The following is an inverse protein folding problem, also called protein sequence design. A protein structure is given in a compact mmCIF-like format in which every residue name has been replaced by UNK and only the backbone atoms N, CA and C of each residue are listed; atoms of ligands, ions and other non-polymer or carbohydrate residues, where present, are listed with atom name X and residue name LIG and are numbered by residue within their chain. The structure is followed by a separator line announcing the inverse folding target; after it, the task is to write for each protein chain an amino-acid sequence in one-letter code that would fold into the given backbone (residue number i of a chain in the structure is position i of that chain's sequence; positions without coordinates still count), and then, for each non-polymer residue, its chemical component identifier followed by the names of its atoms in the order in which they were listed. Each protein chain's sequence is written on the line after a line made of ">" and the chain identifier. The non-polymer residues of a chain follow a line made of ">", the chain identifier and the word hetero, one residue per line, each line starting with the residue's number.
data_IF_227519580460
#
_entry.id   IF_227519580460
#
_cell.length_a   1.000
_cell.length_b   1.000
_cell.length_c   1.000
_cell.angle_alpha   90.00
_cell.angle_beta   90.00
_cell.angle_gamma   90.00
#
_symmetry.space_group_name_H-M   'P 1'
#
loop_
_entity.id
_entity.type
_entity.pdbx_description
1 polymer ?
#
# COMPACT_ATOMS: atom_id res chain seq x y z
N UNK A 1 51.31 -25.75 -4.67
CA UNK A 1 49.85 -26.37 -4.91
C UNK A 1 49.51 -25.05 -4.29
N UNK A 2 49.00 -24.25 -4.93
CA UNK A 2 48.01 -23.37 -4.83
C UNK A 2 46.75 -23.23 -5.07
N UNK A 3 45.40 -23.79 -4.06
CA UNK A 3 44.56 -23.75 -4.06
C UNK A 3 43.53 -22.30 -4.72
N UNK A 4 43.01 -22.23 -5.66
CA UNK A 4 42.47 -20.73 -5.70
C UNK A 4 40.54 -21.35 -5.87
N UNK A 5 40.02 -20.88 -4.44
CA UNK A 5 38.78 -21.00 -4.33
C UNK A 5 38.26 -19.76 -5.09
N UNK A 6 37.50 -20.29 -5.95
CA UNK A 6 36.70 -19.38 -6.97
C UNK A 6 34.99 -18.93 -6.01
N UNK A 7 35.05 -18.35 -4.95
CA UNK A 7 33.43 -17.63 -4.88
C UNK A 7 32.77 -17.23 -5.87
N UNK A 8 32.19 -18.08 -6.20
CA UNK A 8 30.70 -17.42 -7.47
C UNK A 8 29.62 -17.24 -6.39
N UNK A 9 30.16 -15.73 -6.39
CA UNK A 9 28.69 -14.51 -5.57
C UNK A 9 28.28 -14.92 -6.57
N UNK A 10 26.61 -15.37 -6.44
CA UNK A 10 25.07 -15.26 -6.81
C UNK A 10 25.12 -13.99 -6.49
N UNK A 11 24.82 -13.14 -8.39
CA UNK A 11 24.44 -11.70 -7.89
C UNK A 11 22.98 -12.27 -8.00
N UNK A 12 22.01 -12.04 -7.01
CA UNK A 12 20.86 -12.35 -6.89
C UNK A 12 20.48 -10.61 -8.19
N UNK A 13 20.20 -10.70 -8.67
CA UNK A 13 19.39 -9.66 -9.46
C UNK A 13 18.05 -9.43 -8.85
N UNK A 14 18.07 -8.38 -7.56
CA UNK A 14 17.07 -7.93 -7.10
C UNK A 14 16.30 -6.92 -8.53
N UNK A 15 15.07 -7.73 -8.23
CA UNK A 15 13.95 -6.72 -8.99
C UNK A 15 13.41 -5.44 -9.10
N UNK A 16 13.79 -4.70 -10.41
CA UNK A 16 13.19 -3.33 -9.72
C UNK A 16 12.44 -3.06 -8.62
N UNK A 17 12.31 -2.22 -7.97
CA UNK A 17 10.86 -1.95 -7.53
C UNK A 17 9.84 -1.06 -8.34
N UNK A 18 8.54 -1.98 -7.83
CA UNK A 18 7.42 -1.23 -8.82
C UNK A 18 7.08 0.42 -7.80
N UNK A 19 7.14 1.23 -8.97
CA UNK A 19 6.14 2.20 -8.41
C UNK A 19 4.72 2.11 -8.83
N UNK A 20 3.84 2.57 -8.05
CA UNK A 20 2.14 2.45 -8.42
C UNK A 20 1.56 3.71 -8.00
N UNK A 21 1.26 4.92 -9.04
CA UNK A 21 1.01 6.15 -8.87
C UNK A 21 -0.61 5.79 -8.54
N UNK A 22 -1.42 6.53 -7.51
CA UNK A 22 -2.66 6.31 -7.05
C UNK A 22 -4.01 6.69 -8.27
N UNK A 23 -3.49 7.69 -8.58
CA UNK A 23 -4.45 8.48 -9.76
C UNK A 23 -4.73 7.54 -10.88
N UNK A 24 -3.39 6.66 -11.50
CA UNK A 24 -3.61 5.67 -12.54
C UNK A 24 -4.91 4.37 -11.79
N UNK A 25 -5.53 4.91 -10.88
CA UNK A 25 -6.26 3.33 -10.18
C UNK A 25 -7.63 4.10 -9.77
N UNK A 26 -8.53 5.41 -10.57
CA UNK A 26 -9.58 5.78 -10.33
C UNK A 26 -10.03 6.36 -9.22
N UNK A 27 -8.66 6.47 -8.20
CA UNK A 27 -8.67 6.92 -6.83
C UNK A 27 -8.36 8.82 -6.99
N UNK A 28 -9.45 9.45 -6.22
CA UNK A 28 -10.00 10.72 -6.52
C UNK A 28 -9.22 11.49 -5.66
N UNK A 29 -9.24 11.66 -4.15
CA UNK A 29 -8.40 12.18 -3.02
C UNK A 29 -8.91 13.59 -2.97
N UNK A 30 -10.88 13.97 -3.43
CA UNK A 30 -11.41 14.86 -3.22
C UNK A 30 -12.28 14.81 -1.60
N UNK A 31 -11.87 14.14 -0.56
CA UNK A 31 -12.15 13.96 0.49
C UNK A 31 -13.91 13.49 0.30
N UNK A 32 -14.63 13.20 -0.63
CA UNK A 32 -15.83 13.18 -0.20
C UNK A 32 -16.00 11.79 -1.76
N UNK A 33 -15.59 11.34 -2.32
CA UNK A 33 -15.81 10.29 -3.52
C UNK A 33 -14.91 8.72 -2.44
N UNK A 34 -15.88 7.87 -2.02
CA UNK A 34 -15.22 6.64 -1.54
C UNK A 34 -13.86 6.10 -2.31
N UNK A 35 -13.00 6.35 -1.95
CA UNK A 35 -11.66 6.00 -2.60
C UNK A 35 -11.18 4.21 -2.02
N UNK A 36 -12.01 4.01 -0.71
CA UNK A 36 -11.15 2.94 -0.23
C UNK A 36 -11.55 1.55 -0.90
N UNK A 37 -12.99 1.56 -1.91
CA UNK A 37 -12.91 0.18 -2.72
C UNK A 37 -11.64 0.33 -4.10
N UNK A 38 -11.25 1.04 -5.07
CA UNK A 38 -10.34 1.42 -5.76
C UNK A 38 -9.11 1.28 -4.86
N UNK A 39 -8.94 1.74 -3.98
CA UNK A 39 -7.28 1.48 -2.96
C UNK A 39 -7.38 0.09 -2.32
N UNK A 40 -8.15 -0.32 -2.40
CA UNK A 40 -8.19 -2.01 -1.96
C UNK A 40 -7.94 -2.76 -3.04
N UNK A 41 -8.91 -2.74 -4.15
CA UNK A 41 -8.09 -2.95 -5.66
C UNK A 41 -6.56 -2.89 -6.05
N UNK A 42 -6.52 -1.53 -5.65
CA UNK A 42 -4.68 -1.43 -6.08
C UNK A 42 -3.92 -2.06 -5.23
N UNK A 43 -4.06 -2.19 -4.03
CA UNK A 43 -2.78 -2.73 -2.80
C UNK A 43 -3.41 -4.24 -3.37
N UNK A 44 -4.58 -5.30 -3.78
CA UNK A 44 -4.46 -6.43 -4.08
C UNK A 44 -3.62 -6.73 -5.96
N UNK A 45 -3.66 -5.80 -6.32
CA UNK A 45 -2.88 -5.28 -7.85
C UNK A 45 -1.30 -5.64 -7.30
N UNK A 46 -0.95 -4.67 -6.12
CA UNK A 46 0.45 -4.44 -5.79
C UNK A 46 0.71 -5.86 -5.33
N UNK A 47 0.37 -6.65 -4.76
CA UNK A 47 0.55 -7.77 -3.64
C UNK A 47 1.06 -8.73 -5.22
N UNK A 48 -0.07 -9.36 -6.00
CA UNK A 48 0.03 -10.12 -7.00
C UNK A 48 1.21 -10.71 -7.79
N UNK A 49 1.78 -9.11 -7.82
CA UNK A 49 3.06 -9.04 -8.55
C UNK A 49 4.26 -9.78 -8.14
N UNK A 50 4.73 -10.33 -7.00
CA UNK A 50 5.67 -10.87 -5.88
C UNK A 50 6.86 -9.79 -6.10
N UNK A 51 7.00 -8.51 -6.00
CA UNK A 51 7.74 -7.62 -5.81
C UNK A 51 8.32 -6.63 -5.14
N UNK A 52 8.96 -5.93 -4.50
CA UNK A 52 8.73 -5.00 -3.98
C UNK A 52 8.13 -3.88 -4.82
N UNK A 53 7.02 -3.28 -3.82
CA UNK A 53 5.95 -2.21 -4.52
C UNK A 53 6.27 -0.70 -3.68
N UNK A 54 6.07 0.35 -4.32
CA UNK A 54 6.08 1.47 -3.60
C UNK A 54 4.55 2.29 -4.21
N UNK A 55 3.36 2.37 -3.69
CA UNK A 55 1.99 2.89 -3.70
C UNK A 55 2.58 4.56 -3.50
N UNK A 56 2.28 5.14 -4.15
CA UNK A 56 2.31 6.79 -3.85
C UNK A 56 1.14 7.44 -4.12
N UNK A 57 0.72 8.39 -3.09
CA UNK A 57 -0.36 9.18 -3.20
C UNK A 57 -0.05 10.67 -3.57
N UNK A 58 -1.13 10.88 -3.82
CA UNK A 58 -1.17 12.20 -4.64
C UNK A 58 -0.83 13.24 -3.20
N UNK A 59 0.22 14.24 -3.28
CA UNK A 59 0.20 15.16 -2.37
C UNK A 59 -0.78 16.25 -1.87
N UNK A 60 -0.47 16.14 -0.79
CA UNK A 60 -1.75 17.54 -0.07
C UNK A 60 -3.60 16.76 -0.46
N UNK A 61 -4.14 15.53 -0.84
CA UNK A 61 -4.98 15.39 -1.16
C UNK A 61 -6.01 14.60 -0.04
N UNK A 62 -7.15 14.59 -0.02
CA UNK A 62 -8.00 13.47 1.18
C UNK A 62 -8.67 12.18 0.54
N UNK A 63 -8.39 11.34 0.98
CA UNK A 63 -9.20 10.27 0.60
C UNK A 63 -10.08 9.81 1.66
N UNK A 64 -11.39 9.95 1.25
CA UNK A 64 -12.64 9.07 2.16
C UNK A 64 -12.14 7.34 1.60
N UNK A 65 -12.14 7.12 2.82
CA UNK A 65 -12.14 5.69 3.22
C UNK A 65 -13.69 5.52 3.51
N UNK A 66 -14.69 5.05 2.97
CA UNK A 66 -16.07 4.78 3.00
C UNK A 66 -16.57 3.39 3.93
N UNK A 67 -17.39 2.95 4.05
CA UNK A 67 -18.49 1.89 5.39
C UNK A 67 -18.80 1.35 3.63
N UNK A 68 -18.04 0.05 3.30
CA UNK A 68 -18.29 -0.66 2.50
C UNK A 68 -19.12 -2.08 3.14
N UNK A 69 -20.50 -1.63 2.74
CA UNK A 69 -21.54 -2.61 3.15
C UNK A 69 -21.65 -4.22 3.24
N UNK A 70 -20.18 -4.57 2.31
CA UNK A 70 -20.38 -5.70 1.91
C UNK A 70 -18.85 -6.65 2.40
N UNK A 71 -17.99 -5.81 3.22
CA UNK A 71 -16.42 -5.89 2.93
C UNK A 71 -16.36 -6.32 4.55
N UNK A 72 -16.01 -7.80 5.14
CA UNK A 72 -15.65 -7.83 6.37
C UNK A 72 -14.69 -6.55 7.16
N UNK A 73 -14.02 -6.60 6.33
CA UNK A 73 -12.62 -5.85 6.88
C UNK A 73 -12.60 -5.15 6.69
N UNK A 74 -12.14 -4.21 8.50
CA UNK A 74 -12.26 -3.01 9.36
C UNK A 74 -11.72 -1.47 8.72
N UNK A 75 -10.86 -1.84 7.01
CA UNK A 75 -10.00 -0.75 6.89
C UNK A 75 -9.49 -1.14 5.16
N UNK A 76 -8.58 -0.80 5.13
CA UNK A 76 -7.67 -1.18 4.18
C UNK A 76 -6.99 -2.74 4.60
N UNK A 77 -7.71 -3.23 4.26
CA UNK A 77 -6.99 -4.62 4.62
C UNK A 77 -6.13 -5.07 3.52
N UNK A 78 -4.70 -5.57 4.20
CA UNK A 78 -3.52 -5.88 3.89
C UNK A 78 -2.91 -7.56 4.30
N UNK A 79 -3.92 -8.56 3.82
CA UNK A 79 -3.27 -9.96 4.23
C UNK A 79 -2.13 -10.47 3.35
N UNK A 80 -1.20 -10.95 3.36
CA UNK A 80 0.01 -11.57 3.56
C UNK A 80 0.70 -11.14 2.53
N UNK A 81 0.66 -9.71 2.98
CA UNK A 81 1.47 -8.33 2.10
C UNK A 81 3.43 -8.41 2.52
N UNK A 82 3.98 -8.47 1.31
CA UNK A 82 5.02 -8.72 1.26
C UNK A 82 5.86 -7.92 0.52
N UNK A 83 6.47 -7.00 0.87
CA UNK A 83 7.40 -6.34 0.38
C UNK A 83 7.13 -4.77 -0.33
N UNK A 84 6.06 -4.23 0.57
CA UNK A 84 5.32 -2.93 0.57
C UNK A 84 5.63 -2.13 0.95
N UNK A 85 5.44 -0.71 0.48
CA UNK A 85 5.58 0.76 0.75
C UNK A 85 4.78 1.56 0.34
N UNK A 86 4.15 1.96 1.60
CA UNK A 86 3.48 3.17 1.23
C UNK A 86 3.29 4.35 1.52
N UNK A 87 3.54 5.58 0.94
CA UNK A 87 4.00 6.83 0.95
C UNK A 87 2.52 7.65 0.71
N UNK A 88 2.44 8.39 1.69
CA UNK A 88 1.30 9.10 1.82
C UNK A 88 2.01 10.44 1.42
N UNK A 89 2.94 10.90 1.58
CA UNK A 89 3.50 12.35 1.59
C UNK A 89 2.13 13.59 2.02
N UNK A 90 1.96 13.43 3.16
CA UNK A 90 1.42 14.05 4.41
C UNK A 90 -0.37 14.32 3.72
N UNK A 91 -0.76 13.30 2.83
CA UNK A 91 -2.07 13.21 2.70
C UNK A 91 -2.80 13.17 4.08
N UNK A 92 -3.93 13.11 3.99
CA UNK A 92 -5.80 12.82 5.02
C UNK A 92 -5.98 11.69 4.30
N UNK A 93 -6.22 10.36 5.16
CA UNK A 93 -7.13 9.71 4.82
C UNK A 93 -8.50 9.77 6.07
N UNK A 94 -9.05 10.10 5.55
CA UNK A 94 -11.02 10.92 6.14
C UNK A 94 -11.21 9.11 6.51
N UNK A 95 -11.66 8.32 7.39
CA UNK A 95 -11.83 7.46 7.74
C UNK A 95 -13.36 7.33 8.13
N UNK A 96 -14.20 6.35 7.61
CA UNK A 96 -15.83 6.18 8.26
C UNK A 96 -15.48 5.70 10.04
N UNK A 97 -16.66 6.55 11.05
CA UNK A 97 -15.68 6.20 11.96
C UNK A 97 -16.08 4.66 12.66
N UNK A 98 -16.46 3.91 12.09
CA UNK A 98 -17.04 2.53 12.51
C UNK A 98 -15.55 1.43 11.41
N UNK A 99 -14.39 2.06 11.03
CA UNK A 99 -13.49 1.66 10.50
C UNK A 99 -11.98 2.12 11.00
N UNK A 100 -11.38 0.87 10.74
CA UNK A 100 -10.21 1.51 11.14
C UNK A 100 -9.25 1.92 10.05
N UNK A 101 -8.44 2.48 9.78
CA UNK A 101 -7.18 2.60 8.48
C UNK A 101 -6.67 1.90 8.21
N UNK A 102 -6.03 0.89 8.62
CA UNK A 102 -5.02 -0.50 7.98
C UNK A 102 -5.37 -1.13 8.89
N UNK A 103 -5.52 -2.62 8.43
CA UNK A 103 -5.36 -3.63 8.82
C UNK A 103 -4.47 -4.68 7.92
N UNK A 104 -3.02 -4.85 9.10
CA UNK A 104 -2.62 -6.20 8.67
C UNK A 104 -2.41 -7.21 9.23
N UNK A 105 -2.24 -8.73 8.31
CA UNK A 105 -2.15 -9.79 8.53
C UNK A 105 -1.47 -10.68 7.98
N UNK A 106 -0.65 -10.90 8.68
CA UNK A 106 0.35 -12.61 7.98
C UNK A 106 1.38 -11.75 7.26
N UNK A 107 1.43 -9.94 7.60
CA UNK A 107 2.25 -9.29 6.50
C UNK A 107 3.98 -9.27 7.21
N UNK A 108 4.50 -9.23 6.06
CA UNK A 108 6.24 -8.88 6.57
C UNK A 108 6.39 -8.03 5.76
N UNK A 109 7.78 -7.17 5.90
CA UNK A 109 8.55 -5.70 5.71
C UNK A 109 7.74 -4.77 4.91
N UNK A 110 6.37 -4.38 5.32
CA UNK A 110 5.56 -3.30 5.09
C UNK A 110 5.95 -2.05 5.65
N UNK A 111 6.04 -0.99 4.86
CA UNK A 111 6.80 0.53 5.48
C UNK A 111 5.50 1.55 5.00
N UNK A 112 4.84 2.10 6.14
CA UNK A 112 3.74 3.06 5.77
C UNK A 112 3.69 4.19 6.61
N UNK A 113 4.05 5.28 5.76
CA UNK A 113 5.02 6.54 6.27
C UNK A 113 4.24 7.57 5.98
N UNK A 114 4.62 8.63 6.75
CA UNK A 114 3.98 9.99 5.70
C UNK A 114 2.74 10.59 5.60
N UNK A 115 1.52 9.95 6.41
CA UNK A 115 0.12 9.73 6.43
C UNK A 115 -0.10 10.78 7.93
N UNK A 116 -1.62 11.36 7.23
CA UNK A 116 -2.36 11.48 8.28
C UNK A 116 -4.10 10.79 8.45
N UNK A 117 -4.47 11.00 9.44
CA UNK A 117 -5.69 9.99 9.81
C UNK A 117 -6.54 10.85 10.60
N UNK A 118 -7.82 10.52 10.23
CA UNK A 118 -9.12 11.82 10.70
C UNK A 118 -10.43 10.71 10.61
N UNK A 119 -11.51 10.93 11.18
CA UNK A 119 -12.31 10.09 11.18
C UNK A 119 -13.69 11.25 10.55
N UNK A 120 -14.11 10.66 9.80
CA UNK A 120 -15.57 11.75 8.89
C UNK A 120 -16.91 11.92 10.16
N UNK A 121 -17.17 12.82 10.00
CA UNK A 121 -18.01 12.98 11.32
C UNK A 121 -19.75 12.27 11.34
#
# INVERSE_FOLDING_TARGET
>A
MTLISSVQTKKTTKKPQLILNIEGFGVFGDGKTDDGHELRKLFEKALALNRLAKIVFQKDATYYIGKQENHLARGLFMEHVNNLIVEEDNCLSLVDPYRGPFELNCSKNVTIRDFQIDYSL
#
